data_IF_906672760479
#
_entry.id   IF_906672760479
#
_cell.length_a   1.000
_cell.length_b   1.000
_cell.length_c   1.000
_cell.angle_alpha   90.00
_cell.angle_beta   90.00
_cell.angle_gamma   90.00
#
_symmetry.space_group_name_H-M   'P 1'
#
loop_
_entity.id
_entity.type
_entity.pdbx_description
1 polymer ?
#
# COMPACT_ATOMS: atom_id res chain seq x y z
N UNK A 1 -11.63 -8.18 -16.00
CA UNK A 1 -11.34 -6.98 -14.88
C UNK A 1 -10.70 -5.73 -15.69
N UNK A 2 -11.48 -4.33 -15.39
CA UNK A 2 -10.50 -3.55 -16.03
C UNK A 2 -9.39 -2.96 -15.73
N UNK A 3 -8.49 -3.24 -15.90
CA UNK A 3 -6.68 -2.78 -15.30
C UNK A 3 -6.92 -1.03 -15.00
N UNK A 4 -7.78 0.02 -15.26
CA UNK A 4 -7.83 1.24 -14.76
C UNK A 4 -8.98 1.22 -13.30
N UNK A 5 -9.55 0.37 -13.19
CA UNK A 5 -10.46 0.01 -11.75
C UNK A 5 -9.54 0.26 -10.83
N UNK A 6 -8.50 -1.49 -11.13
CA UNK A 6 -7.53 -1.54 -10.23
C UNK A 6 -6.36 -0.76 -9.90
N UNK A 7 -5.50 0.15 -10.49
CA UNK A 7 -5.59 1.16 -10.32
C UNK A 7 -5.78 2.39 -9.87
N UNK A 8 -7.39 2.91 -9.52
CA UNK A 8 -8.20 3.94 -9.26
C UNK A 8 -8.34 2.78 -7.73
N UNK A 9 -8.46 1.80 -7.61
CA UNK A 9 -8.64 1.30 -6.33
C UNK A 9 -7.10 1.49 -5.52
N UNK A 10 -6.21 0.91 -6.28
CA UNK A 10 -4.96 1.61 -5.67
C UNK A 10 -4.79 3.02 -4.62
N UNK A 11 -4.79 3.72 -5.61
CA UNK A 11 -5.34 5.41 -5.18
C UNK A 11 -5.95 5.49 -4.28
N UNK A 12 -7.13 5.10 -4.12
CA UNK A 12 -7.88 4.66 -2.90
C UNK A 12 -7.39 4.27 -1.70
N UNK A 13 -6.90 3.24 -1.85
CA UNK A 13 -6.49 2.69 -0.56
C UNK A 13 -5.12 3.65 -0.25
N UNK A 14 -4.33 4.30 -1.03
CA UNK A 14 -2.99 4.54 -0.41
C UNK A 14 -3.90 6.31 0.12
N UNK A 15 -4.88 7.01 -0.06
CA UNK A 15 -5.21 7.98 0.69
C UNK A 15 -6.23 7.24 1.49
N UNK A 16 -6.99 6.22 1.53
CA UNK A 16 -7.68 5.84 2.33
C UNK A 16 -6.66 5.53 3.72
N UNK A 17 -5.66 5.03 4.06
CA UNK A 17 -4.42 4.75 4.81
C UNK A 17 -4.02 6.14 5.32
N UNK A 18 -3.62 6.99 4.74
CA UNK A 18 -3.38 8.21 4.68
C UNK A 18 -4.16 8.67 5.47
N UNK A 19 -5.37 9.01 5.38
CA UNK A 19 -6.53 9.73 6.08
C UNK A 19 -6.31 8.68 7.87
N UNK A 20 -6.24 7.54 7.89
CA UNK A 20 -6.48 6.40 8.85
C UNK A 20 -5.05 6.60 9.79
N UNK A 21 -3.91 7.29 9.27
CA UNK A 21 -2.95 7.03 9.82
C UNK A 21 -3.04 8.26 10.96
N UNK A 22 -3.18 9.51 10.07
CA UNK A 22 -3.32 10.96 10.42
C UNK A 22 -4.78 10.94 11.17
N UNK A 23 -5.58 10.58 10.86
CA UNK A 23 -7.08 11.28 11.46
C UNK A 23 -7.31 9.98 13.10
N UNK A 24 -6.79 9.18 12.73
CA UNK A 24 -7.51 7.70 13.54
C UNK A 24 -8.54 7.53 13.88
N UNK A 25 -9.45 8.22 12.88
CA UNK A 25 -10.80 7.73 12.56
C UNK A 25 -11.34 6.18 12.51
N UNK A 26 -12.38 5.74 12.58
CA UNK A 26 -12.44 4.16 12.45
C UNK A 26 -12.25 3.81 11.30
N UNK A 27 -11.58 2.92 11.04
CA UNK A 27 -11.63 2.19 9.53
C UNK A 27 -13.06 1.79 8.75
N UNK A 28 -14.51 1.66 9.19
CA UNK A 28 -15.37 1.41 8.36
C UNK A 28 -16.26 2.74 8.07
N UNK A 29 -16.07 4.09 9.20
CA UNK A 29 -15.99 5.29 8.57
C UNK A 29 -15.27 5.34 6.89
N UNK A 30 -13.74 5.43 6.77
CA UNK A 30 -12.90 5.86 5.95
C UNK A 30 -13.54 4.65 4.64
N UNK A 31 -13.74 3.56 4.96
CA UNK A 31 -13.74 2.59 4.00
C UNK A 31 -15.72 3.45 3.60
N UNK A 32 -16.47 3.31 4.10
CA UNK A 32 -17.88 3.63 3.79
C UNK A 32 -17.84 4.82 3.18
N UNK A 33 -16.75 5.74 3.50
CA UNK A 33 -16.73 7.09 2.82
C UNK A 33 -15.86 7.11 1.32
N UNK A 34 -15.11 6.09 1.45
CA UNK A 34 -14.72 5.77 0.06
C UNK A 34 -15.49 4.71 -0.84
N UNK A 35 -16.53 3.87 -0.40
CA UNK A 35 -17.75 3.37 -0.90
C UNK A 35 -18.34 4.46 -1.73
N UNK A 36 -19.15 5.56 -0.90
CA UNK A 36 -19.78 5.98 -1.52
C UNK A 36 -19.32 7.38 -2.62
N UNK A 37 -18.57 7.51 -2.31
CA UNK A 37 -17.40 9.06 -2.97
C UNK A 37 -17.44 7.74 -4.53
N UNK A 38 -16.33 6.49 -4.49
CA UNK A 38 -16.07 6.24 -5.72
C UNK A 38 -16.40 4.49 -6.15
N UNK A 39 -17.70 4.58 -5.41
CA UNK A 39 -18.11 2.88 -6.29
C UNK A 39 -17.86 2.34 -7.30
N UNK A 40 -18.20 3.29 -8.11
CA UNK A 40 -18.33 3.43 -9.85
C UNK A 40 -17.23 3.29 -10.51
N UNK A 41 -16.42 3.60 -9.98
CA UNK A 41 -14.71 4.14 -10.26
C UNK A 41 -13.65 2.82 -9.73
N UNK A 42 -13.93 2.07 -8.54
CA UNK A 42 -12.94 1.27 -8.54
C UNK A 42 -13.88 -0.01 -8.47
N UNK A 43 -12.77 -1.14 -7.57
CA UNK A 43 -13.21 -2.31 -7.07
C UNK A 43 -13.13 -2.49 -6.41
N UNK A 44 -14.11 -2.17 -5.46
CA UNK A 44 -14.29 -2.40 -4.06
C UNK A 44 -14.25 -3.17 -3.22
N UNK A 45 -14.65 -4.44 -3.76
CA UNK A 45 -14.22 -5.57 -3.17
C UNK A 45 -12.15 -6.00 -3.11
N UNK A 46 -11.23 -5.27 -3.79
CA UNK A 46 -10.29 -5.50 -3.94
C UNK A 46 -9.64 -3.94 -2.98
N UNK A 47 -10.14 -2.92 -3.13
CA UNK A 47 -10.28 -1.66 -1.73
C UNK A 47 -10.16 -2.15 -0.59
N UNK A 48 -11.32 -2.76 -0.30
CA UNK A 48 -11.86 -3.04 1.20
C UNK A 48 -10.57 -4.37 1.37
N UNK A 49 -10.27 -5.51 0.85
CA UNK A 49 -9.71 -6.36 1.15
C UNK A 49 -8.27 -5.79 1.80
N UNK A 50 -7.72 -4.68 0.72
CA UNK A 50 -6.45 -4.54 1.14
C UNK A 50 -6.35 -3.42 2.29
N UNK A 51 -7.23 -2.76 2.09
CA UNK A 51 -7.31 -1.51 3.06
C UNK A 51 -7.83 -2.51 4.64
N UNK A 52 -8.25 -2.78 4.90
CA UNK A 52 -8.92 -3.78 6.18
C UNK A 52 -7.96 -4.49 6.42
N UNK A 53 -7.81 -5.36 5.58
CA UNK A 53 -6.83 -6.07 5.87
C UNK A 53 -5.00 -5.81 5.92
N UNK A 54 -4.66 -4.73 5.37
CA UNK A 54 -3.79 -4.16 6.16
C UNK A 54 -3.42 -3.51 7.41
N UNK A 55 -4.62 -2.96 7.76
CA UNK A 55 -5.18 -2.21 9.27
C UNK A 55 -5.34 -3.95 10.39
N UNK A 56 -5.72 -4.85 9.77
CA UNK A 56 -5.64 -5.97 10.89
C UNK A 56 -4.20 -6.35 10.88
N UNK A 57 -3.83 -6.17 9.96
CA UNK A 57 -2.10 -6.60 10.16
C UNK A 57 -0.77 -5.91 10.11
N UNK A 58 -1.13 -4.77 10.98
CA UNK A 58 -0.57 -3.86 10.89
C UNK A 58 1.01 -4.08 11.33
N UNK A 59 1.32 -4.71 12.23
CA UNK A 59 2.51 -4.67 13.34
C UNK A 59 2.98 -6.01 12.42
N UNK A 60 2.57 -6.90 11.95
CA UNK A 60 3.11 -7.56 10.23
C UNK A 60 3.47 -7.32 9.62
N UNK A 61 2.96 -6.19 9.00
CA UNK A 61 3.40 -5.34 7.96
C UNK A 61 4.52 -4.50 8.57
N UNK A 62 4.45 -4.08 8.91
CA UNK A 62 5.38 -2.85 9.58
C UNK A 62 6.38 -3.75 9.82
N UNK A 63 6.73 -5.18 10.26
CA UNK A 63 7.75 -5.29 11.02
C UNK A 63 8.12 -5.67 9.76
N UNK A 64 7.74 -6.17 8.36
CA UNK A 64 8.46 -6.98 7.34
C UNK A 64 9.05 -5.39 6.74
N UNK A 65 9.05 -4.07 6.96
CA UNK A 65 9.27 -2.98 6.35
C UNK A 65 10.06 -2.80 6.81
N UNK A 66 10.53 -3.08 7.87
CA UNK A 66 11.44 -2.02 8.90
C UNK A 66 13.29 -2.66 8.26
N UNK A 67 13.33 -4.34 7.72
CA UNK A 67 14.85 -4.07 7.51
C UNK A 67 15.00 -3.24 6.54
N UNK A 68 14.22 -3.31 5.49
CA UNK A 68 14.09 -2.55 4.08
C UNK A 68 14.59 -0.83 4.05
N UNK A 69 13.86 0.05 5.47
CA UNK A 69 14.25 1.01 5.46
C UNK A 69 14.98 1.73 6.28
N UNK A 70 16.12 2.77 6.23
CA UNK A 70 17.38 2.81 7.04
C UNK A 70 16.72 3.92 8.26
N UNK A 71 15.74 4.63 8.07
CA UNK A 71 14.82 5.49 9.08
C UNK A 71 14.04 4.83 9.79
N UNK A 72 13.91 5.44 11.39
CA UNK A 72 12.72 4.77 11.93
C UNK A 72 11.38 4.85 11.18
N UNK A 73 10.15 4.01 10.91
CA UNK A 73 9.47 4.12 9.95
C UNK A 73 8.55 5.19 10.22
N UNK A 74 8.63 5.61 12.08
CA UNK A 74 7.35 6.79 12.63
C UNK A 74 8.20 8.18 11.45
N UNK A 75 9.81 8.23 11.38
CA UNK A 75 10.10 9.16 10.33
C UNK A 75 9.53 9.31 8.71
N UNK A 76 8.99 8.72 8.35
CA UNK A 76 8.51 8.28 6.45
C UNK A 76 7.60 8.90 6.80
N UNK A 77 6.96 10.00 5.46
CA UNK A 77 6.52 10.95 5.26
C UNK A 77 4.83 9.87 5.68
N UNK A 78 3.63 10.44 5.66
CA UNK A 78 2.46 9.46 5.52
C UNK A 78 2.49 9.16 4.45
N UNK A 79 2.88 9.80 2.99
CA UNK A 79 2.47 9.69 1.96
C UNK A 79 3.53 7.69 1.58
N UNK A 80 4.70 8.04 2.18
CA UNK A 80 5.47 6.48 1.81
C UNK A 80 5.22 5.79 2.85
N UNK A 81 4.64 5.69 4.14
CA UNK A 81 4.30 4.89 4.52
C UNK A 81 3.12 4.27 4.07
N UNK A 82 2.11 4.83 3.60
CA UNK A 82 0.47 4.55 3.02
C UNK A 82 0.99 3.59 1.62
N UNK A 83 1.95 3.89 1.06
CA UNK A 83 2.30 3.29 -0.63
C UNK A 83 3.01 1.96 0.33
N UNK A 84 4.12 2.14 0.99
CA UNK A 84 4.79 0.77 1.63
C UNK A 84 4.06 -0.40 2.25
N UNK A 85 2.93 0.68 3.18
CA UNK A 85 2.27 -0.64 3.95
C UNK A 85 1.23 -1.41 2.93
N UNK A 86 0.45 -0.70 1.56
CA UNK A 86 -0.40 -1.53 0.83
C UNK A 86 0.42 -2.33 -0.10
N UNK A 87 1.85 -1.54 -0.56
CA UNK A 87 2.63 -2.65 -1.20
C UNK A 87 3.27 -4.20 -0.65
N UNK A 88 3.28 -3.51 0.63
CA UNK A 88 3.62 -4.98 1.26
C UNK A 88 2.36 -5.78 1.75
N UNK A 89 2.02 -5.46 2.01
CA UNK A 89 0.30 -6.39 2.54
C UNK A 89 0.09 -7.00 1.03
N UNK A 90 0.04 -6.30 -0.01
CA UNK A 90 0.02 -7.01 -2.06
C UNK A 90 1.19 -8.45 -2.05
N UNK A 91 2.44 -8.13 -1.58
CA UNK A 91 3.65 -8.84 -1.57
C UNK A 91 3.11 -10.15 -0.62
N UNK A 92 2.57 -10.04 0.41
CA UNK A 92 2.45 -11.05 1.05
C UNK A 92 1.03 -11.64 1.26
N UNK A 93 0.06 -11.21 0.47
CA UNK A 93 -1.43 -11.87 0.94
C UNK A 93 -1.77 -11.86 -0.57
N UNK A 94 -1.24 -11.19 -1.48
CA UNK A 94 -1.64 -11.39 -2.69
C UNK A 94 -0.77 -11.89 -3.60
N UNK A 95 -0.77 -12.99 -3.39
CA UNK A 95 0.36 -13.61 -4.70
C UNK A 95 -0.09 -13.99 -5.85
N UNK A 96 -1.11 -13.98 -6.15
CA UNK A 96 -1.80 -13.97 -7.68
C UNK A 96 -1.44 -12.54 -8.56
N UNK A 97 -0.90 -11.37 -7.75
CA UNK A 97 0.16 -10.36 -8.62
C UNK A 97 1.15 -10.58 -8.26
N UNK A 98 1.77 -10.30 -10.07
CA UNK A 98 3.25 -10.34 -9.98
C UNK A 98 3.84 -9.45 -9.18
N UNK A 99 5.08 -9.48 -8.29
CA UNK A 99 5.78 -8.43 -7.66
C UNK A 99 5.91 -7.26 -8.16
N UNK A 100 6.68 -7.70 -9.68
CA UNK A 100 6.83 -6.18 -10.69
C UNK A 100 6.01 -5.65 -11.08
N UNK A 101 4.72 -5.88 -10.73
CA UNK A 101 3.57 -4.91 -10.87
C UNK A 101 3.25 -4.23 -9.40
N UNK A 102 3.81 -4.73 -8.41
CA UNK A 102 3.12 -4.53 -7.06
C UNK A 102 4.64 -3.08 -7.31
N UNK A 103 5.88 -3.35 -7.57
CA UNK A 103 6.74 -1.99 -7.80
C UNK A 103 6.47 -0.97 -8.51
N UNK A 104 5.81 -1.49 -9.73
CA UNK A 104 5.41 -0.50 -10.66
C UNK A 104 4.40 0.15 -10.08
N UNK A 105 3.13 -0.44 -9.86
CA UNK A 105 2.53 0.53 -9.01
C UNK A 105 3.07 1.63 -7.89
N UNK A 106 3.31 1.12 -7.03
CA UNK A 106 3.56 1.58 -5.92
C UNK A 106 4.60 2.70 -6.50
N UNK A 107 5.57 3.10 -7.70
CA UNK A 107 6.28 3.59 -7.84
C UNK A 107 5.24 4.54 -8.26
N UNK A 108 4.74 4.52 -9.46
CA UNK A 108 3.62 4.99 -10.18
C UNK A 108 2.77 6.27 -9.10
N UNK A 109 2.25 5.43 -7.72
CA UNK A 109 1.04 5.84 -6.71
C UNK A 109 2.59 7.10 -6.34
N UNK A 110 3.56 6.78 -5.95
CA UNK A 110 4.35 8.06 -5.11
C UNK A 110 5.07 9.30 -6.04
N UNK A 111 4.75 8.98 -7.73
CA UNK A 111 4.91 9.91 -8.32
C UNK A 111 3.73 10.98 -8.40
N UNK A 112 2.71 10.41 -7.82
CA UNK A 112 1.02 11.10 -8.09
C UNK A 112 1.34 12.09 -6.39
N UNK A 113 1.31 11.51 -5.72
CA UNK A 113 0.75 11.94 -4.30
C UNK A 113 2.27 12.41 -3.46
N UNK A 114 3.60 11.50 -4.00
CA UNK A 114 4.69 11.67 -3.33
C UNK A 114 5.95 13.02 -3.23
N UNK A 115 6.66 14.10 -2.98
CA UNK A 115 7.88 14.45 -2.63
C UNK A 115 8.39 14.42 -4.18
N UNK A 116 9.07 14.82 -4.67
CA UNK A 116 10.33 14.87 -5.84
C UNK A 116 10.72 13.68 -5.45
N UNK A 117 11.34 12.83 -4.46
CA UNK A 117 12.48 11.83 -4.67
C UNK A 117 11.48 10.22 -3.75
N UNK A 118 10.48 10.51 -3.31
CA UNK A 118 9.94 10.03 -3.09
C UNK A 118 9.33 8.68 -4.07
N UNK A 119 9.13 8.43 -5.29
CA UNK A 119 9.28 7.68 -6.38
C UNK A 119 10.25 6.15 -6.07
N UNK A 120 12.14 6.89 -6.22
CA UNK A 120 13.05 6.51 -6.12
C UNK A 120 13.27 5.85 -4.56
N UNK A 121 12.47 6.49 -3.39
CA UNK A 121 13.00 5.80 -2.53
C UNK A 121 11.96 4.68 -1.96
N UNK A 122 10.54 4.35 -2.70
CA UNK A 122 9.66 3.55 -2.97
C UNK A 122 10.63 2.36 -3.92
N UNK A 123 10.77 3.01 -4.85
CA UNK A 123 11.32 1.61 -5.97
C UNK A 123 12.58 1.34 -4.66
N UNK A 124 13.62 1.68 -3.98
CA UNK A 124 14.64 0.94 -3.99
C UNK A 124 14.49 0.14 -2.45
N UNK A 125 13.51 0.51 -1.62
CA UNK A 125 12.68 -0.42 -1.09
C UNK A 125 12.16 -1.62 -1.17
N UNK A 126 11.81 -1.22 -2.28
CA UNK A 126 10.71 -2.28 -2.78
C UNK A 126 11.53 -3.18 -3.92
N UNK A 127 12.46 -3.00 -4.53
CA UNK A 127 13.50 -3.70 -5.58
C UNK A 127 14.12 -4.69 -4.44
N UNK A 128 14.62 -3.92 -2.77
CA UNK A 128 15.22 -5.23 -2.04
C UNK A 128 14.27 -6.16 -1.71
N UNK A 129 12.96 -5.89 -1.05
CA UNK A 129 12.62 -6.43 -0.31
C UNK A 129 11.02 -7.32 -0.84
N UNK A 130 10.83 -7.16 -2.12
CA UNK A 130 10.05 -7.90 -3.50
C UNK A 130 10.10 -9.26 -3.53
N UNK A 131 11.66 -9.67 -4.04
CA UNK A 131 11.68 -10.64 -4.25
C UNK A 131 12.03 -11.51 -3.21
N UNK A 132 12.35 -11.79 -1.86
CA UNK A 132 12.53 -11.98 -0.97
C UNK A 132 11.36 -12.46 0.01
N UNK A 133 10.54 -11.15 -0.33
CA UNK A 133 8.92 -12.18 0.65
C UNK A 133 8.32 -12.94 -0.01
N UNK A 134 9.04 -12.75 -1.73
CA UNK A 134 7.67 -13.50 -2.00
C UNK A 134 8.27 -15.00 -2.30
N UNK A 135 9.89 -14.88 -2.54
CA UNK A 135 10.06 -16.25 -2.84
C UNK A 135 10.98 -16.92 -2.06
N UNK A 136 11.65 -16.19 -1.11
CA UNK A 136 12.72 -16.91 -0.22
C UNK A 136 11.69 -17.26 1.08
N UNK A 137 11.76 -18.23 1.60
CA UNK A 137 11.19 -18.62 3.13
C UNK A 137 12.08 -17.69 4.29
N UNK A 138 10.93 -17.17 4.62
CA UNK A 138 11.09 -16.60 6.23
C UNK A 138 10.76 -17.46 7.07
N UNK A 139 11.89 -17.96 7.62
CA UNK A 139 12.14 -19.21 8.89
C UNK A 139 11.72 -18.41 9.82
#
# INVERSE_FOLDING_TARGET
>A
MKIYLRKNSRICIVQALYSWQISHNNSNEIKNFFYEKYKKKIDFKYFQEVFIGMIKNKIKIDNLIKPYVLRNLNRLSEVEKSILRMSFYELLKRKDIPYKVIINEGIEIAKIFGSKDSHKFINGVLDKAAFKIRFKKIA
#
